data_IF_347012428619
#
_entry.id   IF_347012428619
#
_cell.length_a   1.000
_cell.length_b   1.000
_cell.length_c   1.000
_cell.angle_alpha   90.00
_cell.angle_beta   90.00
_cell.angle_gamma   90.00
#
_symmetry.space_group_name_H-M   'P 1'
#
loop_
_entity.id
_entity.type
_entity.pdbx_description
1 polymer ?
#
# COMPACT_ATOMS: atom_id res chain seq x y z
N UNK A 1 63.19 45.71 -22.99
CA UNK A 1 63.19 44.36 -23.97
C UNK A 1 61.50 43.36 -23.82
N UNK A 2 61.27 42.93 -24.65
CA UNK A 2 59.72 42.88 -24.96
C UNK A 2 59.49 41.52 -23.86
N UNK A 3 58.25 41.57 -23.19
CA UNK A 3 57.61 40.36 -22.76
C UNK A 3 56.14 40.27 -22.95
N UNK A 4 55.42 39.83 -23.40
CA UNK A 4 54.12 39.77 -23.17
C UNK A 4 53.72 38.47 -22.14
N UNK A 5 52.93 38.50 -21.10
CA UNK A 5 52.52 37.80 -20.10
C UNK A 5 50.96 37.33 -20.40
N UNK A 6 50.70 36.48 -21.12
CA UNK A 6 48.86 35.84 -21.77
C UNK A 6 48.53 35.39 -20.24
N UNK A 7 47.66 35.86 -20.11
CA UNK A 7 46.80 35.56 -18.97
C UNK A 7 45.95 34.02 -19.55
N UNK A 8 46.38 32.82 -19.86
CA UNK A 8 45.84 32.03 -20.41
C UNK A 8 46.03 30.60 -19.37
N UNK A 9 47.14 30.57 -18.07
CA UNK A 9 46.67 28.97 -17.28
C UNK A 9 45.46 28.99 -16.95
N UNK A 10 45.12 29.79 -16.19
CA UNK A 10 43.68 30.31 -15.36
C UNK A 10 42.70 29.71 -16.08
N UNK A 11 42.25 30.19 -16.99
CA UNK A 11 40.74 30.04 -17.80
C UNK A 11 41.05 28.71 -18.13
N UNK A 12 42.09 27.86 -18.24
CA UNK A 12 42.34 26.84 -18.50
C UNK A 12 42.19 25.25 -18.03
N UNK A 13 42.73 25.71 -16.74
CA UNK A 13 42.61 25.28 -15.52
C UNK A 13 41.25 25.04 -15.08
N UNK A 14 40.62 26.22 -15.15
CA UNK A 14 38.95 26.13 -14.63
C UNK A 14 37.99 25.73 -15.54
N UNK A 15 38.02 25.81 -16.61
CA UNK A 15 37.68 24.45 -18.34
C UNK A 15 38.09 23.31 -17.82
N UNK A 16 38.58 23.16 -18.24
CA UNK A 16 39.36 21.75 -16.90
C UNK A 16 38.84 20.89 -15.99
N UNK A 17 38.94 22.08 -14.63
CA UNK A 17 38.10 21.37 -13.72
C UNK A 17 36.43 21.73 -13.75
N UNK A 18 35.81 22.62 -14.65
CA UNK A 18 34.59 22.61 -14.43
C UNK A 18 33.80 21.02 -16.18
N UNK A 19 34.73 20.51 -16.60
CA UNK A 19 34.43 19.41 -16.96
C UNK A 19 34.85 17.89 -16.65
N UNK A 20 35.93 18.22 -15.78
CA UNK A 20 35.71 17.36 -14.57
C UNK A 20 34.51 17.04 -14.01
N UNK A 21 34.02 18.26 -13.14
CA UNK A 21 32.79 17.93 -12.23
C UNK A 21 31.70 17.78 -13.40
N UNK A 22 31.60 17.78 -14.47
CA UNK A 22 30.32 17.53 -15.39
C UNK A 22 30.59 15.90 -15.60
N UNK A 23 31.83 16.07 -15.38
CA UNK A 23 32.14 14.17 -16.00
C UNK A 23 31.61 13.42 -14.65
N UNK A 24 31.98 13.80 -13.78
CA UNK A 24 31.76 13.07 -12.57
C UNK A 24 30.25 12.97 -11.92
N UNK A 25 29.44 14.09 -12.54
CA UNK A 25 28.13 14.56 -11.89
C UNK A 25 27.14 13.21 -12.71
N UNK A 26 28.00 12.99 -14.36
CA UNK A 26 27.48 11.71 -14.91
C UNK A 26 27.18 10.42 -14.78
N UNK A 27 28.07 10.51 -13.70
CA UNK A 27 28.04 8.69 -13.27
C UNK A 27 27.72 9.01 -11.74
N UNK A 28 27.01 9.62 -10.96
CA UNK A 28 26.25 9.66 -9.92
C UNK A 28 25.49 9.48 -9.34
N UNK A 29 24.69 10.19 -10.54
CA UNK A 29 22.49 10.10 -10.67
C UNK A 29 22.47 8.81 -12.06
N UNK A 30 21.78 8.03 -11.80
CA UNK A 30 20.55 8.03 -10.94
C UNK A 30 20.67 6.27 -10.14
N UNK A 31 20.71 6.91 -9.21
CA UNK A 31 20.16 4.94 -8.31
C UNK A 31 18.84 6.02 -7.38
N UNK A 32 18.01 6.15 -8.76
CA UNK A 32 16.22 6.26 -8.40
C UNK A 32 15.76 5.42 -9.05
N UNK A 33 15.54 4.08 -8.26
CA UNK A 33 14.45 2.90 -8.35
C UNK A 33 15.09 1.71 -8.19
N UNK A 34 15.44 1.62 -7.30
CA UNK A 34 16.02 -0.21 -6.83
C UNK A 34 15.34 -0.85 -5.84
N UNK A 35 13.67 -0.09 -5.78
CA UNK A 35 13.31 -1.18 -5.06
C UNK A 35 12.02 -1.54 -5.75
N UNK A 36 12.13 -1.83 -6.56
CA UNK A 36 10.93 -2.45 -7.30
C UNK A 36 11.15 -3.86 -8.02
N UNK A 37 12.28 -4.42 -7.88
CA UNK A 37 12.60 -5.69 -8.40
C UNK A 37 13.38 -7.05 -7.93
N UNK A 38 13.25 -6.67 -6.48
CA UNK A 38 13.38 -8.11 -5.08
C UNK A 38 12.54 -9.21 -5.37
N UNK A 39 11.00 -8.61 -6.31
CA UNK A 39 10.07 -9.80 -6.43
C UNK A 39 10.40 -10.39 -7.41
N UNK A 40 10.87 -10.01 -8.70
CA UNK A 40 11.11 -11.10 -9.76
C UNK A 40 12.54 -11.89 -9.93
N UNK A 41 14.38 -11.32 -9.02
CA UNK A 41 15.16 -12.11 -8.87
C UNK A 41 15.07 -13.65 -8.00
N UNK A 42 13.62 -13.91 -7.34
CA UNK A 42 13.53 -15.00 -6.49
C UNK A 42 12.43 -15.82 -7.48
N UNK A 43 12.18 -15.25 -8.44
CA UNK A 43 10.66 -16.16 -9.21
C UNK A 43 12.19 -16.86 -10.44
N UNK A 44 13.31 -16.03 -11.14
CA UNK A 44 13.92 -16.53 -12.33
C UNK A 44 14.60 -18.27 -11.55
N UNK A 45 14.71 -18.45 -10.60
CA UNK A 45 15.77 -19.33 -10.03
C UNK A 45 14.61 -20.88 -9.80
N UNK A 46 13.32 -20.81 -10.41
CA UNK A 46 12.52 -21.67 -10.13
C UNK A 46 12.76 -22.29 -11.85
N UNK A 47 12.69 -23.14 -12.82
CA UNK A 47 12.35 -23.49 -13.40
C UNK A 47 11.47 -23.46 -14.16
N UNK A 48 11.00 -23.92 -15.43
CA UNK A 48 9.98 -23.79 -15.88
C UNK A 48 8.52 -25.15 -15.22
N UNK A 49 7.32 -24.30 -14.67
CA UNK A 49 6.16 -25.41 -14.82
C UNK A 49 5.37 -24.18 -15.54
N UNK A 50 4.51 -24.58 -16.85
CA UNK A 50 3.73 -23.76 -17.31
C UNK A 50 2.82 -25.10 -16.73
N UNK A 51 2.52 -24.66 -15.80
CA UNK A 51 0.86 -25.27 -14.90
C UNK A 51 -0.29 -24.27 -15.94
N UNK A 52 -0.78 -24.46 -17.02
CA UNK A 52 -1.90 -23.81 -17.39
C UNK A 52 -2.82 -23.42 -16.57
N UNK A 53 -2.96 -22.10 -16.72
CA UNK A 53 -3.90 -21.77 -15.59
C UNK A 53 -5.10 -21.25 -16.80
N UNK A 54 -5.88 -21.83 -16.30
CA UNK A 54 -7.70 -22.17 -17.08
C UNK A 54 -8.01 -21.18 -16.02
N UNK A 55 -8.24 -19.92 -16.26
CA UNK A 55 -8.88 -19.01 -15.01
C UNK A 55 -10.52 -19.05 -16.17
N UNK A 56 -11.07 -19.86 -15.17
CA UNK A 56 -12.77 -19.73 -15.41
C UNK A 56 -13.48 -18.26 -14.71
N UNK A 57 -14.10 -17.56 -15.85
CA UNK A 57 -14.67 -16.25 -15.83
C UNK A 57 -15.75 -16.80 -15.24
N UNK A 58 -15.96 -16.10 -13.83
CA UNK A 58 -17.54 -15.99 -13.09
C UNK A 58 -18.35 -15.50 -13.61
N UNK A 59 -19.16 -16.41 -13.74
CA UNK A 59 -20.52 -15.73 -14.51
C UNK A 59 -20.95 -14.85 -13.29
N UNK A 60 -21.76 -13.97 -13.92
CA UNK A 60 -22.61 -12.90 -13.16
C UNK A 60 -23.69 -13.34 -12.58
N UNK A 61 -23.10 -12.72 -11.42
CA UNK A 61 -24.36 -13.56 -9.91
C UNK A 61 -22.78 -15.12 -8.93
N UNK A 62 -21.94 -15.27 -9.23
CA UNK A 62 -21.55 -16.13 -8.88
C UNK A 62 -19.88 -16.04 -8.04
N UNK A 63 -19.61 -16.29 -6.92
CA UNK A 63 -18.36 -15.79 -6.28
C UNK A 63 -16.96 -16.23 -6.45
N UNK A 64 -16.30 -15.64 -6.72
CA UNK A 64 -15.04 -16.05 -7.10
C UNK A 64 -14.14 -17.11 -6.29
N UNK A 65 -14.83 -17.61 -5.15
CA UNK A 65 -14.51 -18.89 -4.81
C UNK A 65 -14.15 -20.20 -5.03
N UNK A 66 -15.09 -20.38 -6.26
CA UNK A 66 -14.95 -21.85 -7.14
C UNK A 66 -13.53 -21.66 -8.13
N UNK A 67 -12.39 -20.79 -8.08
CA UNK A 67 -11.27 -20.72 -9.28
C UNK A 67 -9.98 -21.09 -8.59
N UNK A 68 -9.75 -21.93 -7.41
CA UNK A 68 -8.80 -22.01 -7.37
C UNK A 68 -8.22 -23.49 -6.42
N UNK A 69 -8.91 -24.39 -6.86
CA UNK A 69 -7.99 -26.00 -6.55
C UNK A 69 -6.93 -26.00 -6.93
N UNK A 70 -6.01 -25.52 -6.00
CA UNK A 70 -4.38 -25.52 -6.28
C UNK A 70 -4.90 -27.03 -5.50
N UNK A 71 -4.18 -28.37 -5.74
CA UNK A 71 -3.82 -29.43 -5.28
C UNK A 71 -2.51 -29.43 -4.94
N UNK A 72 -1.94 -28.52 -3.65
CA UNK A 72 -0.94 -28.28 -3.37
C UNK A 72 -0.96 -29.99 -2.60
N UNK A 73 -0.43 -31.27 -3.02
CA UNK A 73 0.01 -32.30 -1.97
C UNK A 73 0.80 -31.78 -0.88
N UNK A 74 0.71 -31.15 -0.11
CA UNK A 74 1.41 -31.21 1.22
C UNK A 74 1.20 -30.79 2.46
N UNK A 75 1.19 -31.68 3.51
CA UNK A 75 1.09 -31.89 4.95
C UNK A 75 1.10 -30.71 5.73
N UNK A 76 -0.61 -30.04 6.00
CA UNK A 76 -0.66 -29.43 7.24
C UNK A 76 -2.13 -28.19 7.33
N UNK A 77 -2.50 -27.70 6.06
CA UNK A 77 -3.46 -26.76 6.24
C UNK A 77 -4.55 -26.47 5.48
N UNK A 78 -5.57 -27.16 5.84
CA UNK A 78 -6.44 -26.76 4.38
C UNK A 78 -7.06 -25.17 4.13
N UNK A 79 -6.04 -24.45 3.07
CA UNK A 79 -6.41 -23.65 2.89
C UNK A 79 -7.71 -22.95 2.40
N UNK A 80 -8.62 -21.85 3.05
CA UNK A 80 -10.00 -21.43 3.47
C UNK A 80 -10.15 -20.47 3.34
N UNK A 81 -11.34 -19.73 2.83
CA UNK A 81 -11.40 -18.48 2.17
C UNK A 81 -11.40 -17.70 3.80
N UNK A 82 -10.82 -16.69 3.54
CA UNK A 82 -10.50 -15.60 4.69
C UNK A 82 -11.95 -14.92 5.43
N UNK A 83 -12.13 -15.22 6.95
CA UNK A 83 -13.17 -14.70 7.42
C UNK A 83 -12.73 -12.82 8.12
N UNK A 84 -13.56 -12.15 7.50
CA UNK A 84 -12.90 -10.72 7.56
C UNK A 84 -14.59 -10.18 8.31
N UNK A 85 -14.35 -9.75 9.65
CA UNK A 85 -15.47 -9.00 10.25
C UNK A 85 -14.75 -7.36 10.25
N UNK A 86 -16.03 -6.50 9.89
CA UNK A 86 -15.27 -5.20 10.31
C UNK A 86 -16.11 -4.15 11.44
N UNK A 87 -15.57 -3.80 11.90
CA UNK A 87 -16.05 -3.13 13.02
C UNK A 87 -16.26 -1.62 13.00
N UNK A 88 -17.73 -0.80 12.95
CA UNK A 88 -17.80 0.53 12.56
C UNK A 88 -18.21 1.21 13.87
N UNK A 89 -18.08 0.92 15.13
CA UNK A 89 -18.32 1.56 15.90
C UNK A 89 -17.92 2.93 16.08
N UNK A 90 -16.91 3.55 15.38
CA UNK A 90 -16.47 4.78 15.64
C UNK A 90 -17.67 5.48 14.70
N UNK A 91 -18.40 5.15 13.88
CA UNK A 91 -19.73 5.46 13.15
C UNK A 91 -20.89 5.75 14.32
N UNK A 92 -21.03 5.14 15.00
CA UNK A 92 -22.12 5.03 15.84
C UNK A 92 -21.79 6.29 16.92
N UNK A 93 -20.37 6.76 17.16
CA UNK A 93 -19.98 8.06 18.03
C UNK A 93 -19.56 9.12 17.61
N UNK A 94 -20.42 10.02 17.49
CA UNK A 94 -20.44 11.52 16.85
C UNK A 94 -18.93 12.25 17.52
N UNK A 95 -18.53 11.52 18.39
CA UNK A 95 -17.63 11.59 19.21
C UNK A 95 -16.18 11.56 18.18
N UNK A 96 -16.26 10.88 17.50
CA UNK A 96 -15.33 10.21 16.48
C UNK A 96 -15.11 11.02 15.47
N UNK A 97 -15.96 11.16 14.50
CA UNK A 97 -15.88 11.52 13.19
C UNK A 97 -16.64 12.85 13.32
N UNK A 98 -16.40 13.04 11.94
CA UNK A 98 -16.51 14.63 11.62
C UNK A 98 -18.23 14.99 11.10
N UNK A 99 -19.20 15.23 11.76
CA UNK A 99 -20.15 16.05 11.91
C UNK A 99 -20.69 16.95 11.33
N UNK A 100 -20.15 17.93 11.66
CA UNK A 100 -20.04 19.37 11.34
C UNK A 100 -18.32 20.00 10.57
N UNK A 101 -18.37 21.02 9.77
CA UNK A 101 -16.76 22.02 9.47
C UNK A 101 -16.71 23.06 10.78
N UNK A 102 -15.51 22.79 11.34
CA UNK A 102 -15.08 23.53 12.03
C UNK A 102 -14.87 22.88 13.49
N UNK A 103 -15.64 21.51 13.56
CA UNK A 103 -15.25 20.79 14.84
C UNK A 103 -13.98 20.34 14.90
N UNK A 104 -13.41 20.10 16.43
CA UNK A 104 -12.19 19.50 16.26
C UNK A 104 -12.79 17.92 16.74
N UNK A 105 -11.90 16.67 16.10
CA UNK A 105 -11.98 15.60 16.23
C UNK A 105 -11.23 14.95 16.24
N UNK A 106 -10.47 13.61 16.46
CA UNK A 106 -9.37 12.98 17.14
C UNK A 106 -9.13 12.62 15.94
N UNK A 107 -7.63 12.71 15.81
CA UNK A 107 -7.59 11.45 14.50
C UNK A 107 -6.74 10.09 14.67
N UNK A 108 -6.46 9.17 13.93
CA UNK A 108 -5.70 8.13 14.34
C UNK A 108 -4.11 8.66 14.68
N UNK A 109 -4.00 9.72 14.75
CA UNK A 109 -2.52 9.90 15.47
C UNK A 109 -2.23 10.63 16.29
N UNK A 110 -3.37 10.80 17.17
CA UNK A 110 -3.65 11.12 18.60
C UNK A 110 -3.67 12.58 18.65
N UNK A 111 -4.10 13.21 17.24
CA UNK A 111 -4.35 14.53 17.25
C UNK A 111 -5.70 14.99 17.00
N UNK A 112 -5.84 16.54 17.47
CA UNK A 112 -7.47 16.77 16.93
C UNK A 112 -7.53 18.23 15.81
N UNK A 113 -7.53 17.55 14.75
CA UNK A 113 -7.42 18.59 13.65
C UNK A 113 -8.76 19.09 13.50
N UNK A 114 -9.00 20.62 13.05
CA UNK A 114 -10.20 20.82 12.33
C UNK A 114 -10.99 20.55 11.32
N UNK A 115 -11.89 20.01 11.21
CA UNK A 115 -12.55 19.36 10.45
C UNK A 115 -13.18 20.43 9.45
N UNK A 116 -12.59 19.53 7.82
CA UNK A 116 -12.95 20.79 7.09
C UNK A 116 -14.03 20.06 6.96
N UNK A 117 -14.73 20.81 5.32
CA UNK A 117 -16.20 21.06 4.98
C UNK A 117 -16.03 19.57 3.87
N UNK A 118 -15.29 18.97 3.17
CA UNK A 118 -15.08 17.72 2.61
C UNK A 118 -14.61 16.34 3.31
N UNK A 119 -14.35 16.74 4.63
CA UNK A 119 -14.32 15.65 5.77
C UNK A 119 -15.07 15.44 6.49
N UNK A 120 -16.96 16.07 6.57
CA UNK A 120 -17.98 16.23 7.25
C UNK A 120 -18.93 14.82 6.51
N UNK A 121 -18.86 13.41 7.36
CA UNK A 121 -19.58 12.65 6.99
C UNK A 121 -20.93 12.78 6.95
N UNK A 122 -22.06 13.18 6.01
CA UNK A 122 -23.14 13.21 5.72
C UNK A 122 -23.85 11.78 5.99
N UNK A 123 -25.31 11.70 6.14
CA UNK A 123 -26.06 10.36 6.69
C UNK A 123 -26.04 9.89 5.81
N UNK A 124 -26.07 10.39 3.56
CA UNK A 124 -26.03 9.63 2.59
C UNK A 124 -24.51 8.79 2.44
N UNK A 125 -23.49 9.87 2.94
CA UNK A 125 -22.39 9.43 3.08
C UNK A 125 -21.91 8.01 3.58
N UNK A 126 -22.12 7.92 4.99
CA UNK A 126 -22.64 6.88 6.16
C UNK A 126 -23.04 6.06 6.02
N UNK A 127 -24.27 6.32 5.28
CA UNK A 127 -25.31 4.89 4.67
C UNK A 127 -24.51 4.49 3.73
N UNK A 128 -24.29 5.04 2.85
CA UNK A 128 -23.54 3.98 1.48
C UNK A 128 -21.93 3.57 1.90
N UNK A 129 -21.39 3.85 3.03
CA UNK A 129 -20.15 3.57 3.23
C UNK A 129 -20.24 2.02 4.18
N UNK A 130 -21.41 2.32 5.20
CA UNK A 130 -21.95 1.21 5.50
C UNK A 130 -22.35 -0.22 4.86
N UNK A 131 -23.29 0.33 4.61
CA UNK A 131 -24.11 -0.61 3.53
C UNK A 131 -23.97 -1.21 2.31
N UNK A 132 -22.53 -0.13 1.83
CA UNK A 132 -22.44 -0.73 0.52
C UNK A 132 -20.94 -0.57 0.20
N UNK A 133 -20.03 0.25 0.39
CA UNK A 133 -18.60 0.30 0.33
C UNK A 133 -17.94 -0.91 1.42
N UNK A 134 -18.11 -0.79 2.23
CA UNK A 134 -17.29 -2.00 3.50
C UNK A 134 -17.61 -3.35 2.84
N UNK A 135 -19.29 -3.77 2.73
CA UNK A 135 -19.36 -4.94 2.76
C UNK A 135 -19.21 -5.30 1.22
N UNK A 136 -19.32 -4.52 0.01
CA UNK A 136 -18.28 -5.20 -1.12
C UNK A 136 -17.17 -5.27 -0.82
N UNK A 137 -16.20 -4.29 -0.06
CA UNK A 137 -15.12 -4.68 -0.04
C UNK A 137 -14.55 -6.01 0.79
N UNK A 138 -15.35 -6.06 1.46
CA UNK A 138 -15.05 -7.44 2.36
C UNK A 138 -14.93 -8.59 1.94
N UNK A 139 -16.17 -8.25 1.26
CA UNK A 139 -16.66 -9.47 0.04
C UNK A 139 -15.74 -9.81 -1.23
N UNK A 140 -14.94 -8.66 -1.64
CA UNK A 140 -14.26 -8.58 -2.49
C UNK A 140 -13.21 -9.35 -2.22
N UNK A 141 -12.22 -9.43 -1.14
CA UNK A 141 -11.48 -10.21 -0.37
C UNK A 141 -11.41 -11.15 0.04
N UNK A 142 -12.99 -11.30 0.65
CA UNK A 142 -12.90 -12.95 0.84
C UNK A 142 -12.78 -13.63 0.30
N UNK A 143 -13.74 -13.78 -1.04
CA UNK A 143 -13.44 -14.37 -2.20
C UNK A 143 -12.38 -14.54 -3.04
N UNK A 144 -11.39 -13.76 -2.82
CA UNK A 144 -10.05 -14.13 -3.32
C UNK A 144 -9.32 -14.42 -2.54
N UNK A 145 -9.20 -14.33 -1.28
CA UNK A 145 -8.06 -14.62 0.02
C UNK A 145 -8.17 -15.90 0.53
N UNK A 146 -7.29 -16.85 0.28
CA UNK A 146 -7.23 -18.22 0.77
C UNK A 146 -6.79 -18.10 1.75
N UNK A 147 -6.21 -18.49 3.41
CA UNK A 147 -5.92 -18.75 4.48
C UNK A 147 -5.68 -19.55 5.15
N UNK A 148 -4.62 -20.29 5.68
CA UNK A 148 -4.74 -21.21 7.06
C UNK A 148 -5.20 -20.40 8.41
N UNK A 149 -6.68 -20.61 8.30
CA UNK A 149 -7.58 -20.14 9.22
C UNK A 149 -7.25 -20.80 10.63
N UNK A 150 -7.69 -19.72 11.92
CA UNK A 150 -7.71 -20.25 12.99
C UNK A 150 -8.60 -20.77 13.57
N UNK A 151 -8.53 -22.27 14.42
CA UNK A 151 -9.90 -23.29 14.95
C UNK A 151 -10.33 -22.25 16.53
N UNK A 152 -9.59 -21.04 16.81
CA UNK A 152 -10.01 -20.41 17.61
C UNK A 152 -10.68 -18.86 17.14
N UNK A 153 -12.14 -18.69 18.12
CA UNK A 153 -12.07 -17.12 17.86
C UNK A 153 -10.97 -15.91 18.11
N UNK A 154 -10.51 -15.14 17.22
CA UNK A 154 -9.72 -13.95 17.10
C UNK A 154 -10.36 -13.04 18.68
N UNK A 155 -9.54 -13.04 19.50
CA UNK A 155 -9.80 -12.38 20.52
C UNK A 155 -9.80 -10.65 20.73
N UNK A 156 -9.63 -9.90 20.01
CA UNK A 156 -9.46 -8.34 20.34
C UNK A 156 -9.27 -7.60 21.59
N UNK A 157 -7.74 -7.64 21.98
CA UNK A 157 -7.46 -7.26 23.18
C UNK A 157 -8.40 -5.86 23.45
N UNK A 158 -8.82 -5.61 24.55
CA UNK A 158 -9.22 -3.71 24.99
C UNK A 158 -7.55 -2.95 24.75
N UNK A 159 -8.01 -2.41 23.03
CA UNK A 159 -7.07 -1.01 23.45
C UNK A 159 -7.41 0.25 24.71
N UNK A 160 -5.96 0.08 25.26
CA UNK A 160 -5.68 1.45 26.09
C UNK A 160 -5.07 2.13 25.50
N UNK A 161 -4.97 3.84 26.09
CA UNK A 161 -4.69 4.71 25.49
C UNK A 161 -3.40 5.06 25.43
N UNK A 162 -2.66 4.07 25.76
CA UNK A 162 -0.81 3.89 25.48
C UNK A 162 -0.76 3.04 24.42
N UNK A 163 -1.65 2.68 23.66
CA UNK A 163 -1.29 1.97 22.26
C UNK A 163 -2.45 2.03 21.19
N UNK A 164 -3.29 2.96 21.30
CA UNK A 164 -3.73 4.09 20.20
C UNK A 164 -2.65 4.97 20.28
N UNK A 165 -2.68 4.78 18.63
CA UNK A 165 -2.00 5.96 18.47
C UNK A 165 -2.62 7.84 18.72
#
# INVERSE_FOLDING_TARGET
MRQPCCPTPLLLLAVRGLLLLATTCCVGGCLAAAHRRALDEAAMRSGPLPTAMVREVPRKGEGATQAYTVAAAGEGKEWEPIRIVASMEDLSDASKYCSKAGEKKPDFMGKEPECRKDEVLTADWNKTLVNEVIPVAVKLHAERLLVGRLKTPLKVPKFTEKHGF
#
